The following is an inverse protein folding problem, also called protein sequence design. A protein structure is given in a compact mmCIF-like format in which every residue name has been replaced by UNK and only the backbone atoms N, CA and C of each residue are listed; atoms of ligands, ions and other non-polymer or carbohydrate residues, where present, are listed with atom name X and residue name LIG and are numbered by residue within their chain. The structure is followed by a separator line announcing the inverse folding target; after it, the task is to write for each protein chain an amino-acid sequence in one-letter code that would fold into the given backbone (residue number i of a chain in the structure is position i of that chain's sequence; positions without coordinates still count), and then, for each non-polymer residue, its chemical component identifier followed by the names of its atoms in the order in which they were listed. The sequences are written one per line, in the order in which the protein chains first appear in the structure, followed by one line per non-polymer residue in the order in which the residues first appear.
data_IF_544881849436
#
_entry.id   IF_544881849436
#
_cell.length_a   1.000
_cell.length_b   1.000
_cell.length_c   1.000
_cell.angle_alpha   90.00
_cell.angle_beta   90.00
_cell.angle_gamma   90.00
#
_symmetry.space_group_name_H-M   'P 1'
#
loop_
_entity.id
_entity.type
_entity.pdbx_description
1 polymer ?
#
# COMPACT_ATOMS: atom_id res chain seq x y z
N UNK A 1 -16.52 -36.44 0.50
CA UNK A 1 -16.10 -34.71 1.09
C UNK A 1 -15.71 -35.55 2.45
N UNK A 2 -14.43 -35.16 2.83
CA UNK A 2 -14.14 -35.45 4.59
C UNK A 2 -15.00 -34.26 5.13
N UNK A 3 -15.95 -34.11 6.50
CA UNK A 3 -15.83 -33.42 7.02
C UNK A 3 -14.72 -32.79 7.98
N UNK A 4 -14.15 -31.77 7.33
CA UNK A 4 -13.37 -31.35 8.31
C UNK A 4 -13.92 -30.24 9.43
N UNK A 5 -13.60 -30.58 10.37
CA UNK A 5 -14.83 -29.94 11.72
C UNK A 5 -13.93 -28.28 11.33
N UNK A 6 -15.11 -27.20 11.06
CA UNK A 6 -14.10 -26.00 11.64
C UNK A 6 -13.62 -25.56 13.00
N UNK A 7 -12.73 -25.23 13.39
CA UNK A 7 -11.64 -25.10 14.35
C UNK A 7 -11.29 -23.23 14.20
N UNK A 8 -11.97 -21.94 14.82
CA UNK A 8 -11.47 -21.03 14.35
C UNK A 8 -10.66 -20.77 15.39
N UNK A 9 -9.22 -20.22 14.94
CA UNK A 9 -8.33 -19.52 15.79
C UNK A 9 -8.72 -17.99 16.23
N UNK A 10 -8.17 -17.81 17.32
CA UNK A 10 -8.72 -16.31 17.56
C UNK A 10 -7.16 -15.46 16.64
N UNK A 11 -7.39 -14.37 15.75
CA UNK A 11 -6.04 -13.22 14.86
C UNK A 11 -5.96 -12.89 15.63
N UNK A 12 -4.52 -13.00 16.21
CA UNK A 12 -3.18 -12.20 17.14
C UNK A 12 -2.39 -11.49 16.31
N UNK A 13 -3.06 -10.52 16.18
CA UNK A 13 -1.96 -9.20 15.01
C UNK A 13 -0.44 -9.38 15.39
N UNK A 14 -0.48 -9.29 16.21
CA UNK A 14 1.47 -8.85 16.87
C UNK A 14 2.29 -10.47 16.95
N UNK A 15 1.49 -11.17 17.76
CA UNK A 15 2.24 -12.62 17.94
C UNK A 15 2.42 -13.12 16.12
N UNK A 16 1.56 -13.02 15.31
CA UNK A 16 1.55 -13.90 13.71
C UNK A 16 2.49 -12.52 13.51
N UNK A 17 2.66 -11.29 13.58
CA UNK A 17 3.95 -10.87 12.76
C UNK A 17 4.86 -11.20 13.60
N UNK A 18 5.41 -11.59 14.81
CA UNK A 18 6.96 -11.36 15.54
C UNK A 18 7.06 -12.49 14.76
N UNK A 19 6.10 -13.81 14.46
CA UNK A 19 6.78 -15.29 14.30
C UNK A 19 7.12 -15.39 12.72
N UNK A 20 6.39 -14.40 12.17
CA UNK A 20 6.31 -14.28 10.70
C UNK A 20 8.26 -13.84 10.43
N UNK A 21 8.95 -12.84 11.33
CA UNK A 21 9.77 -12.12 11.52
C UNK A 21 11.03 -12.59 11.55
N UNK A 22 10.92 -14.02 12.22
CA UNK A 22 11.56 -14.73 12.54
C UNK A 22 11.69 -16.75 11.08
N UNK A 23 11.22 -16.06 10.26
CA UNK A 23 10.77 -16.93 9.18
C UNK A 23 12.11 -16.35 8.01
N UNK A 24 12.96 -17.18 7.47
CA UNK A 24 13.69 -16.74 6.87
C UNK A 24 13.42 -16.45 5.36
N UNK A 25 14.19 -15.33 4.46
CA UNK A 25 13.93 -14.38 4.10
C UNK A 25 12.73 -13.55 4.11
N UNK A 26 12.35 -13.43 5.02
CA UNK A 26 11.00 -12.31 5.80
C UNK A 26 11.21 -10.75 5.40
N UNK A 27 12.43 -10.68 5.96
CA UNK A 27 13.27 -9.10 6.13
C UNK A 27 13.26 -9.06 4.46
N UNK A 28 13.99 -9.62 4.13
CA UNK A 28 14.62 -9.30 2.55
C UNK A 28 13.01 -9.05 1.55
N UNK A 29 11.95 -9.78 1.92
CA UNK A 29 10.84 -9.75 0.74
C UNK A 29 10.01 -8.13 1.71
N UNK A 30 10.14 -7.96 3.34
CA UNK A 30 9.55 -6.85 3.09
C UNK A 30 9.98 -5.48 3.17
N UNK A 31 11.47 -5.93 2.98
CA UNK A 31 12.01 -4.44 2.16
C UNK A 31 11.90 -4.34 0.80
N UNK A 32 11.55 -5.55 0.12
CA UNK A 32 11.41 -5.39 -1.21
C UNK A 32 9.96 -4.88 -1.70
N UNK A 33 8.90 -4.91 -0.84
CA UNK A 33 8.28 -4.51 -0.66
C UNK A 33 7.67 -3.24 -0.24
N UNK A 34 8.63 -2.45 0.58
CA UNK A 34 8.49 -1.44 1.49
C UNK A 34 8.19 -0.02 0.61
N UNK A 35 8.78 -0.02 -0.73
CA UNK A 35 8.34 1.10 -1.43
C UNK A 35 6.51 1.44 -1.75
N UNK A 36 5.78 0.23 -2.31
CA UNK A 36 4.51 0.05 -2.73
C UNK A 36 3.97 -0.05 -0.93
N UNK A 37 4.17 -0.61 -0.09
CA UNK A 37 3.39 -0.57 1.32
C UNK A 37 3.25 0.91 1.81
N UNK A 38 4.84 1.97 1.49
CA UNK A 38 4.62 3.59 1.89
C UNK A 38 3.92 3.88 1.08
N UNK A 39 3.73 3.72 -0.10
CA UNK A 39 2.86 4.48 -0.93
C UNK A 39 1.32 4.09 -0.39
N UNK A 40 0.85 3.07 -0.39
CA UNK A 40 -0.50 2.76 0.22
C UNK A 40 -0.81 3.47 1.60
N UNK A 41 -0.12 3.20 2.00
CA UNK A 41 -0.27 3.74 3.54
C UNK A 41 -0.40 5.19 2.99
N UNK A 42 0.15 6.09 2.38
CA UNK A 42 0.28 7.36 2.06
C UNK A 42 -1.13 7.79 1.48
N UNK A 43 -1.75 6.60 0.55
CA UNK A 43 -3.09 6.82 -0.09
C UNK A 43 -4.23 7.10 1.01
N UNK A 44 -3.92 6.22 2.08
CA UNK A 44 -4.82 5.85 2.90
C UNK A 44 -4.99 6.85 4.02
N UNK A 45 -3.88 7.45 4.43
CA UNK A 45 -3.66 8.54 5.19
C UNK A 45 -4.09 9.59 4.33
N UNK A 46 -3.85 9.85 3.43
CA UNK A 46 -4.28 11.00 3.19
C UNK A 46 -6.12 11.18 2.45
N UNK A 47 -6.32 10.42 2.32
CA UNK A 47 -7.85 10.12 2.41
C UNK A 47 -8.26 10.59 3.34
N UNK A 48 -7.93 9.27 4.86
CA UNK A 48 -8.33 9.71 5.78
C UNK A 48 -8.22 11.67 6.59
N UNK A 49 -7.38 12.12 6.12
CA UNK A 49 -7.03 13.24 6.42
C UNK A 49 -8.16 14.14 5.59
N UNK A 50 -8.42 13.93 4.56
CA UNK A 50 -9.49 14.75 3.72
C UNK A 50 -11.52 13.95 4.36
N UNK A 51 -10.84 13.18 4.92
CA UNK A 51 -12.58 13.19 6.01
C UNK A 51 -13.57 12.16 4.57
N UNK A 52 -13.07 11.93 3.77
CA UNK A 52 -13.71 10.67 3.15
C UNK A 52 -13.65 9.43 2.89
N UNK A 53 -15.15 8.72 2.64
CA UNK A 53 -15.01 7.14 2.35
C UNK A 53 -14.74 6.70 1.14
N UNK A 54 -14.24 5.79 1.03
CA UNK A 54 -13.54 4.71 -0.32
C UNK A 54 -14.91 4.70 -1.25
N UNK A 55 -16.10 5.21 -0.92
CA UNK A 55 -17.40 5.72 -1.99
C UNK A 55 -17.57 6.99 -2.61
N UNK A 56 -17.31 8.02 -1.22
CA UNK A 56 -17.28 9.03 -1.71
C UNK A 56 -15.97 9.32 -2.72
N UNK A 57 -15.10 8.92 -2.26
CA UNK A 57 -13.76 9.04 -3.37
C UNK A 57 -13.99 8.70 -4.68
N UNK A 58 -14.71 7.41 -4.83
CA UNK A 58 -15.28 6.41 -6.04
C UNK A 58 -16.01 7.47 -6.79
N UNK A 59 -17.19 7.76 -6.46
CA UNK A 59 -18.12 8.93 -6.83
C UNK A 59 -17.13 10.02 -7.06
N UNK A 60 -16.37 10.55 -7.07
CA UNK A 60 -16.19 12.01 -6.96
C UNK A 60 -14.61 11.42 -8.44
N UNK A 61 -14.18 10.43 -7.93
CA UNK A 61 -13.41 9.99 -9.35
C UNK A 61 -13.91 9.54 -10.40
N UNK A 62 -15.41 9.42 -10.76
CA UNK A 62 -16.09 8.43 -11.66
C UNK A 62 -15.75 7.10 -11.74
N UNK A 63 -15.67 6.47 -10.57
CA UNK A 63 -14.81 4.98 -10.66
C UNK A 63 -15.94 4.10 -9.72
N UNK A 64 -15.59 3.04 -9.05
CA UNK A 64 -16.26 2.15 -8.26
C UNK A 64 -15.70 2.09 -7.10
N UNK A 65 -16.03 1.54 -5.82
CA UNK A 65 -15.84 1.60 -4.78
C UNK A 65 -14.62 0.52 -4.47
N UNK A 66 -15.12 -0.50 -5.54
CA UNK A 66 -13.49 -1.75 -5.64
C UNK A 66 -12.33 -1.40 -6.21
N UNK A 67 -12.83 -0.54 -6.99
CA UNK A 67 -11.22 0.12 -7.54
C UNK A 67 -10.40 1.07 -6.80
N UNK A 68 -11.32 1.87 -5.86
CA UNK A 68 -10.75 2.13 -4.56
C UNK A 68 -10.42 1.34 -3.68
N UNK A 69 -10.68 0.34 -3.44
CA UNK A 69 -9.93 -0.44 -2.86
C UNK A 69 -9.16 -1.00 -2.95
N UNK A 70 -9.22 -1.32 -4.30
CA UNK A 70 -7.72 -1.92 -5.10
C UNK A 70 -6.60 -1.07 -5.07
N UNK A 71 -6.95 0.42 -5.56
CA UNK A 71 -6.19 1.43 -5.23
C UNK A 71 -5.44 1.31 -3.61
N UNK A 72 -5.96 1.53 -2.98
CA UNK A 72 -5.42 1.45 -1.26
C UNK A 72 -5.12 0.19 -0.66
N UNK A 73 -5.23 -0.96 -1.18
CA UNK A 73 -4.86 -2.23 -1.00
C UNK A 73 -4.39 -2.88 -1.49
N UNK A 74 -4.59 -3.02 -3.15
CA UNK A 74 -3.31 -4.14 -3.98
C UNK A 74 -2.06 -3.75 -3.92
N UNK A 75 -1.25 -4.89 -3.83
CA UNK A 75 0.22 -5.10 -3.92
C UNK A 75 0.80 -5.44 -5.09
N UNK A 76 -0.27 -5.67 -6.08
CA UNK A 76 0.49 -6.90 -7.02
C UNK A 76 0.64 -5.70 -8.55
N UNK A 77 -0.39 -4.59 -8.43
CA UNK A 77 -0.22 -3.71 -9.35
C UNK A 77 0.08 -2.10 -8.61
N UNK A 78 0.87 -1.61 -8.53
CA UNK A 78 0.85 -0.11 -8.79
C UNK A 78 -0.08 0.81 -9.82
N UNK A 79 -0.47 1.89 -9.28
CA UNK A 79 -1.42 2.79 -9.72
C UNK A 79 -0.49 3.61 -11.16
N UNK A 80 -0.87 3.72 -12.06
CA UNK A 80 -0.17 4.95 -13.02
C UNK A 80 0.00 6.26 -12.11
N UNK A 81 0.69 7.31 -12.82
CA UNK A 81 0.82 8.41 -11.93
C UNK A 81 -0.62 9.37 -12.29
N UNK A 82 -0.82 9.17 -13.78
CA UNK A 82 -2.32 9.76 -13.95
C UNK A 82 -2.89 9.72 -13.16
N UNK A 83 -3.72 7.83 -12.45
CA UNK A 83 -4.26 7.88 -11.45
C UNK A 83 -4.52 8.35 -9.87
N UNK A 84 -2.82 8.19 -9.56
CA UNK A 84 -2.55 8.75 -8.21
C UNK A 84 -3.10 10.60 -8.24
N UNK A 85 -2.77 10.97 -9.57
CA UNK A 85 -2.67 12.74 -9.73
C UNK A 85 -4.49 12.68 -9.89
N UNK A 86 -4.82 12.47 -10.22
CA UNK A 86 -6.93 11.99 -10.19
C UNK A 86 -7.05 11.79 -8.99
N UNK A 87 -6.61 10.89 -8.16
CA UNK A 87 -6.80 10.65 -6.68
C UNK A 87 -6.53 11.68 -5.95
N UNK A 88 -5.41 12.09 -6.02
CA UNK A 88 -5.30 13.69 -5.25
C UNK A 88 -6.05 14.78 -5.51
N UNK A 89 -6.43 15.55 -6.72
CA UNK A 89 -7.17 16.20 -7.15
C UNK A 89 -8.61 16.01 -6.27
N UNK A 90 -9.14 14.88 -6.41
CA UNK A 90 -10.33 14.63 -5.39
C UNK A 90 -9.71 14.91 -3.75
N UNK A 91 -8.93 14.60 -3.07
CA UNK A 91 -8.73 15.25 -1.71
C UNK A 91 -8.02 16.23 -1.54
N UNK A 92 -7.92 17.41 -2.97
CA UNK A 92 -7.16 18.69 -2.80
C UNK A 92 -5.38 18.02 -2.20
N UNK A 93 -5.19 17.25 -2.59
CA UNK A 93 -3.28 16.90 -2.42
C UNK A 93 -2.96 17.48 -4.09
N UNK A 94 -1.53 17.68 -3.74
CA UNK A 94 -0.63 17.54 -4.77
C UNK A 94 0.40 16.07 -4.45
N UNK A 95 0.58 15.46 -5.65
CA UNK A 95 1.41 14.62 -5.63
C UNK A 95 3.31 14.77 -5.83
N UNK A 96 4.34 14.56 -4.47
CA UNK A 96 5.24 14.95 -5.14
C UNK A 96 6.05 14.31 -4.75
N UNK A 97 7.19 13.81 -5.94
CA UNK A 97 7.64 12.42 -6.31
C UNK A 97 9.29 13.09 -6.30
N UNK A 98 9.99 12.23 -5.09
CA UNK A 98 11.36 12.60 -4.88
C UNK A 98 12.07 11.11 -5.09
N UNK A 99 13.53 10.96 -5.49
CA UNK A 99 14.78 10.33 -6.10
C UNK A 99 15.24 10.61 -5.19
N UNK A 100 15.90 9.57 -4.07
CA UNK A 100 16.99 9.81 -3.13
C UNK A 100 18.03 8.88 -3.59
N UNK A 101 19.34 8.47 -2.89
CA UNK A 101 20.10 7.78 -2.97
C UNK A 101 20.41 6.75 -1.98
N UNK A 102 20.33 5.22 -2.51
CA UNK A 102 20.39 4.39 -2.01
C UNK A 102 21.61 4.18 -1.01
N UNK A 103 21.23 4.20 0.51
CA UNK A 103 22.42 4.67 1.46
C UNK A 103 23.09 2.90 1.47
N UNK A 104 24.04 3.41 1.38
CA UNK A 104 25.74 2.38 1.17
C UNK A 104 26.26 2.34 -0.04
N UNK A 105 25.57 2.79 -1.60
CA UNK A 105 26.51 2.52 -2.75
C UNK A 105 26.86 3.81 -3.02
N UNK A 106 27.76 4.92 -3.45
CA UNK A 106 28.07 6.13 -3.97
C UNK A 106 28.23 5.62 -5.41
N UNK A 107 27.26 7.20 -5.46
CA UNK A 107 26.87 6.93 -7.04
C UNK A 107 28.05 7.51 -7.80
N UNK A 108 28.64 6.36 -8.57
CA UNK A 108 29.99 6.27 -9.43
C UNK A 108 29.38 7.87 -10.18
N UNK A 109 30.41 8.83 -10.44
CA UNK A 109 30.06 9.81 -11.18
C UNK A 109 30.32 9.48 -12.64
N UNK A 110 28.78 10.13 -13.15
CA UNK A 110 29.49 9.49 -14.79
C UNK A 110 29.92 10.91 -14.99
N UNK A 111 31.01 10.22 -16.31
CA UNK A 111 32.08 11.24 -16.81
C UNK A 111 31.71 11.65 -18.46
#
# INVERSE_FOLDING_TARGET
MADIPYQPVARVRGAERAKAEQLPGYSAAREEAAVEFRLLRQLLDARKRAGLTQEEVATRMGTTRSAICRLEGSRKHLPALTTLRRYADVLGCDVEITIVPRAGKPATPAR
#
